data_IF_883323740041
#
_entry.id   IF_883323740041
#
_cell.length_a   1.000
_cell.length_b   1.000
_cell.length_c   1.000
_cell.angle_alpha   90.00
_cell.angle_beta   90.00
_cell.angle_gamma   90.00
#
_symmetry.space_group_name_H-M   'P 1'
#
loop_
_entity.id
_entity.type
_entity.pdbx_description
1 polymer ?
#
# COMPACT_ATOMS: atom_id res chain seq x y z
N UNK A 1 -22.37 -9.05 -30.17
CA UNK A 1 -21.34 -9.84 -31.46
C UNK A 1 -20.91 -11.24 -30.78
N UNK A 2 -20.53 -12.36 -30.88
CA UNK A 2 -19.75 -13.41 -30.52
C UNK A 2 -18.11 -13.39 -31.19
N UNK A 3 -17.33 -12.75 -31.11
CA UNK A 3 -16.03 -13.32 -31.62
C UNK A 3 -15.17 -13.35 -30.83
N UNK A 4 -14.27 -14.72 -30.17
CA UNK A 4 -13.60 -15.62 -31.45
C UNK A 4 -12.06 -15.97 -31.02
N UNK A 5 -12.19 -17.13 -30.71
CA UNK A 5 -10.63 -18.03 -30.24
C UNK A 5 -9.09 -17.07 -31.01
N UNK A 6 -8.26 -17.96 -30.21
CA UNK A 6 -7.15 -18.51 -30.43
C UNK A 6 -5.95 -18.43 -29.29
N UNK A 7 -6.18 -20.01 -29.03
CA UNK A 7 -4.67 -20.55 -28.05
C UNK A 7 -3.67 -20.51 -29.23
N UNK A 8 -2.19 -20.88 -28.62
CA UNK A 8 -1.34 -20.95 -29.00
C UNK A 8 -0.48 -21.95 -28.02
N UNK A 9 -0.32 -23.03 -28.31
CA UNK A 9 0.73 -23.97 -27.27
C UNK A 9 2.31 -23.73 -28.36
N UNK A 10 3.34 -23.91 -27.35
CA UNK A 10 4.02 -24.52 -28.37
C UNK A 10 4.95 -25.83 -27.20
N UNK A 11 5.37 -26.49 -28.21
CA UNK A 11 5.45 -28.02 -26.98
C UNK A 11 7.15 -27.31 -27.09
N UNK A 12 8.03 -27.98 -26.29
CA UNK A 12 9.73 -28.15 -26.64
C UNK A 12 9.87 -29.66 -26.21
N UNK A 13 10.29 -30.69 -27.22
CA UNK A 13 10.91 -31.65 -27.41
C UNK A 13 11.87 -32.34 -26.47
N UNK A 14 12.13 -33.70 -26.00
CA UNK A 14 12.59 -34.40 -25.55
C UNK A 14 14.41 -34.63 -26.25
N UNK A 15 15.33 -35.01 -25.63
CA UNK A 15 16.47 -35.76 -26.14
C UNK A 15 16.82 -36.98 -25.20
N UNK A 16 16.39 -38.47 -25.17
CA UNK A 16 16.84 -38.98 -24.77
C UNK A 16 17.83 -39.51 -25.26
N UNK A 17 19.33 -40.09 -24.93
CA UNK A 17 20.88 -40.96 -25.10
C UNK A 17 20.96 -42.38 -24.55
N UNK A 18 21.07 -43.23 -25.08
CA UNK A 18 21.10 -44.82 -24.76
C UNK A 18 22.33 -44.56 -24.45
N UNK A 19 23.19 -45.52 -23.97
CA UNK A 19 25.06 -46.39 -24.00
C UNK A 19 24.96 -46.94 -23.27
N UNK A 20 25.72 -48.60 -23.95
CA UNK A 20 25.79 -49.57 -23.04
C UNK A 20 26.71 -49.79 -22.01
N UNK A 21 27.03 -50.94 -21.62
CA UNK A 21 28.13 -52.13 -21.16
C UNK A 21 29.41 -51.69 -20.33
N UNK A 22 29.44 -52.28 -19.64
CA UNK A 22 31.27 -52.81 -19.36
C UNK A 22 31.51 -52.81 -17.43
N UNK A 23 31.81 -54.24 -17.13
CA UNK A 23 31.63 -54.56 -15.81
C UNK A 23 33.34 -53.78 -15.82
N UNK A 24 33.73 -53.40 -14.74
CA UNK A 24 34.94 -52.69 -14.06
C UNK A 24 34.68 -52.30 -12.45
N UNK A 25 34.96 -53.02 -11.63
CA UNK A 25 34.56 -52.34 -10.16
C UNK A 25 35.85 -51.75 -9.69
N UNK A 26 35.40 -50.65 -9.33
CA UNK A 26 36.72 -49.22 -9.47
C UNK A 26 37.07 -49.56 -7.40
N UNK A 27 38.32 -49.47 -7.20
CA UNK A 27 39.05 -49.50 -5.75
C UNK A 27 38.43 -48.83 -5.00
N UNK A 28 38.33 -49.27 -3.80
CA UNK A 28 37.53 -48.70 -2.64
C UNK A 28 37.98 -47.33 -2.78
N UNK A 29 37.16 -45.85 -2.38
CA UNK A 29 37.42 -44.89 -2.46
C UNK A 29 38.28 -44.78 -0.70
N UNK A 30 39.20 -43.90 -0.95
CA UNK A 30 39.95 -43.59 0.46
C UNK A 30 38.88 -42.77 0.78
N UNK A 31 39.20 -42.93 2.73
CA UNK A 31 38.14 -42.31 3.62
C UNK A 31 38.35 -41.09 3.92
N UNK A 32 37.68 -40.33 3.13
CA UNK A 32 37.04 -38.71 2.82
C UNK A 32 36.63 -38.15 4.31
N UNK A 33 37.25 -37.94 5.31
CA UNK A 33 37.47 -37.16 6.48
C UNK A 33 35.90 -35.92 6.00
N UNK A 34 35.02 -36.67 6.10
CA UNK A 34 33.63 -35.20 6.05
C UNK A 34 33.89 -33.99 7.15
N UNK A 35 34.25 -32.70 7.10
CA UNK A 35 34.40 -31.64 8.07
C UNK A 35 32.88 -31.58 7.51
N UNK A 36 32.40 -31.83 8.76
CA UNK A 36 30.59 -31.40 8.56
C UNK A 36 30.79 -29.97 8.24
N UNK A 37 30.02 -29.13 7.51
CA UNK A 37 29.90 -27.51 7.69
C UNK A 37 29.34 -27.42 9.19
N UNK A 38 30.28 -25.96 9.10
CA UNK A 38 29.84 -25.37 10.46
C UNK A 38 28.07 -25.26 10.48
N UNK A 39 27.22 -26.05 11.65
CA UNK A 39 25.48 -25.75 11.85
C UNK A 39 25.40 -24.33 12.19
N UNK A 40 25.17 -23.90 11.07
CA UNK A 40 24.44 -22.38 10.62
C UNK A 40 23.30 -22.31 11.92
N UNK A 41 23.73 -22.01 13.03
CA UNK A 41 22.81 -21.95 14.31
C UNK A 41 21.18 -20.71 13.43
N UNK A 42 20.57 -21.55 13.15
CA UNK A 42 19.07 -21.26 13.02
C UNK A 42 18.77 -20.31 13.88
N UNK A 43 19.24 -19.44 14.12
CA UNK A 43 18.27 -18.27 15.00
C UNK A 43 16.82 -18.16 14.83
N UNK A 44 15.83 -18.29 15.90
CA UNK A 44 14.26 -18.26 15.34
C UNK A 44 14.30 -16.87 14.91
N UNK A 45 13.13 -16.48 14.34
CA UNK A 45 13.18 -15.26 13.57
C UNK A 45 12.62 -14.48 14.50
N UNK A 46 12.75 -12.95 14.80
CA UNK A 46 12.19 -12.16 15.87
C UNK A 46 11.11 -12.22 16.04
N UNK A 47 10.04 -11.91 16.98
CA UNK A 47 8.66 -12.16 17.37
C UNK A 47 8.55 -10.71 17.30
N UNK A 48 7.70 -10.60 16.54
CA UNK A 48 6.58 -8.87 16.54
C UNK A 48 6.04 -8.67 18.31
N UNK A 49 6.86 -7.84 18.53
CA UNK A 49 6.71 -7.04 20.04
C UNK A 49 5.28 -6.47 19.73
N UNK A 50 4.63 -6.23 20.72
CA UNK A 50 2.97 -5.72 21.01
C UNK A 50 3.01 -4.17 20.92
N UNK A 51 4.11 -3.52 20.88
CA UNK A 51 4.06 -2.11 20.51
C UNK A 51 4.28 -2.03 19.37
N UNK A 52 5.03 -2.25 18.36
CA UNK A 52 5.35 -2.63 17.08
C UNK A 52 3.98 -2.94 16.91
N UNK A 53 3.39 -4.10 16.70
CA UNK A 53 2.44 -4.14 16.45
C UNK A 53 1.70 -3.39 16.10
N UNK A 54 1.01 -2.81 17.39
CA UNK A 54 0.24 -1.78 17.47
C UNK A 54 0.14 -0.53 16.92
N UNK A 55 1.10 0.17 16.77
CA UNK A 55 1.95 0.77 16.17
C UNK A 55 1.72 0.98 14.60
N UNK A 56 1.87 -0.34 13.93
CA UNK A 56 1.99 -1.17 12.67
C UNK A 56 0.56 -0.76 12.08
N UNK A 57 -0.19 -1.02 12.99
CA UNK A 57 -2.30 -1.35 13.02
C UNK A 57 -2.27 -0.29 12.44
N UNK A 58 -2.17 1.07 13.95
CA UNK A 58 -3.17 2.22 13.96
C UNK A 58 -2.70 3.35 12.54
N UNK A 59 -1.12 3.04 11.83
CA UNK A 59 -0.05 3.86 10.85
C UNK A 59 -1.38 3.31 9.68
N UNK A 60 -0.83 2.17 9.64
CA UNK A 60 -2.28 1.47 8.23
C UNK A 60 -3.39 1.40 8.16
N UNK A 61 -4.13 1.71 9.80
CA UNK A 61 -5.16 1.93 9.58
C UNK A 61 -5.54 3.22 9.44
N UNK A 62 -5.11 4.33 9.71
CA UNK A 62 -5.57 6.00 8.99
C UNK A 62 -5.55 6.12 7.57
N UNK A 63 -4.06 5.44 7.05
CA UNK A 63 -4.12 5.14 5.80
C UNK A 63 -4.82 4.54 4.97
N UNK A 64 -5.20 3.19 4.96
CA UNK A 64 -6.76 2.69 4.55
C UNK A 64 -7.54 3.03 5.32
N UNK A 65 -7.87 3.69 5.91
CA UNK A 65 -8.86 4.35 6.68
C UNK A 65 -9.75 5.32 5.78
N UNK A 66 -8.81 6.09 5.26
CA UNK A 66 -8.78 7.16 4.57
C UNK A 66 -9.63 6.47 3.28
N UNK A 67 -8.63 5.69 2.93
CA UNK A 67 -9.66 5.33 1.33
C UNK A 67 -10.82 4.10 1.36
N UNK A 68 -11.12 3.43 2.33
CA UNK A 68 -12.15 2.73 2.93
C UNK A 68 -13.63 3.91 3.01
N UNK A 69 -13.19 4.90 3.70
CA UNK A 69 -13.78 6.04 3.80
C UNK A 69 -14.51 6.79 2.93
N UNK A 70 -13.82 7.00 1.79
CA UNK A 70 -13.64 7.58 0.57
C UNK A 70 -14.63 6.75 -0.44
N UNK A 71 -14.14 6.08 -0.24
CA UNK A 71 -14.80 4.88 -1.42
C UNK A 71 -16.41 4.97 -1.00
N UNK A 72 -16.44 4.30 0.28
CA UNK A 72 -18.06 4.44 0.59
C UNK A 72 -18.42 5.70 0.25
N UNK A 73 -18.50 6.43 0.74
CA UNK A 73 -18.70 7.85 0.72
C UNK A 73 -19.20 8.34 -1.53
N UNK A 74 -18.57 7.56 -1.43
CA UNK A 74 -18.70 7.47 -3.53
C UNK A 74 -19.72 6.40 -3.33
N UNK A 75 -19.78 5.29 -3.01
CA UNK A 75 -20.72 4.21 -3.37
C UNK A 75 -21.63 5.01 -3.10
N UNK A 76 -22.13 5.52 -1.97
CA UNK A 76 -23.43 5.94 -1.39
C UNK A 76 -23.71 7.65 -2.15
N UNK A 77 -22.99 7.67 -2.83
CA UNK A 77 -23.77 9.01 -3.81
C UNK A 77 -24.30 8.39 -4.66
N UNK A 78 -25.39 9.31 -5.21
CA UNK A 78 -26.45 9.01 -6.26
C UNK A 78 -25.83 9.00 -7.98
N UNK A 79 -26.26 7.86 -8.48
CA UNK A 79 -25.87 7.73 -9.22
C UNK A 79 -25.80 8.76 -10.65
N UNK A 80 -26.65 9.60 -10.47
CA UNK A 80 -27.40 10.72 -11.41
C UNK A 80 -27.15 12.02 -10.36
N UNK A 81 -26.05 12.21 -9.46
CA UNK A 81 -25.80 13.45 -9.21
C UNK A 81 -25.48 14.57 -9.88
N UNK A 82 -26.60 15.71 -10.16
CA UNK A 82 -26.35 16.63 -10.81
C UNK A 82 -25.16 17.82 -10.48
N UNK A 83 -24.15 17.78 -10.47
CA UNK A 83 -23.26 18.81 -9.79
C UNK A 83 -23.65 20.36 -9.59
N UNK A 84 -23.74 20.22 -9.04
CA UNK A 84 -23.91 21.88 -8.06
C UNK A 84 -23.32 22.68 -7.54
N UNK A 85 -23.00 24.22 -7.42
CA UNK A 85 -22.27 24.93 -6.73
C UNK A 85 -22.23 24.07 -5.28
N UNK A 86 -23.60 23.64 -4.54
CA UNK A 86 -23.61 23.25 -3.40
C UNK A 86 -23.13 21.62 -3.32
N UNK A 87 -23.22 20.60 -4.68
CA UNK A 87 -22.55 19.47 -4.34
C UNK A 87 -21.00 19.80 -4.83
N UNK A 88 -20.87 20.41 -5.15
CA UNK A 88 -19.14 20.83 -5.33
C UNK A 88 -18.09 21.09 -3.90
N UNK A 89 -18.93 22.48 -3.40
CA UNK A 89 -18.82 22.58 -2.21
C UNK A 89 -18.72 21.21 -0.66
N UNK A 90 -19.60 20.67 -0.84
CA UNK A 90 -20.25 19.67 -0.12
C UNK A 90 -19.11 18.84 0.08
N UNK A 91 -18.83 18.24 -0.99
CA UNK A 91 -17.52 17.29 -1.84
C UNK A 91 -16.60 17.92 -1.00
N UNK A 92 -16.34 18.96 -1.08
CA UNK A 92 -14.67 19.51 -1.04
C UNK A 92 -14.65 19.61 0.41
N UNK A 93 -15.86 19.56 1.15
CA UNK A 93 -15.38 19.72 2.51
C UNK A 93 -15.80 18.39 3.05
N UNK A 94 -16.29 17.45 2.55
CA UNK A 94 -16.14 15.91 3.25
C UNK A 94 -14.29 15.05 2.37
N UNK A 95 -13.81 15.67 1.61
CA UNK A 95 -12.58 15.43 1.23
C UNK A 95 -11.52 16.12 2.81
N UNK A 96 -11.74 17.63 3.10
CA UNK A 96 -10.82 18.27 3.59
C UNK A 96 -11.27 17.13 5.21
N UNK A 97 -12.31 17.56 4.96
CA UNK A 97 -12.11 16.63 7.09
C UNK A 97 -11.87 15.10 6.58
N UNK A 98 -12.28 14.20 5.58
CA UNK A 98 -11.77 12.95 5.54
C UNK A 98 -10.01 13.07 6.15
N UNK A 99 -9.22 13.98 5.13
CA UNK A 99 -8.00 13.74 4.79
C UNK A 99 -7.08 14.52 6.49
N UNK A 100 -8.10 15.62 7.04
CA UNK A 100 -7.83 16.04 8.24
C UNK A 100 -7.68 15.04 9.64
N UNK A 101 -8.37 14.12 9.29
CA UNK A 101 -8.94 13.06 10.19
C UNK A 101 -7.91 11.98 10.07
N UNK A 102 -7.22 12.21 8.97
CA UNK A 102 -5.83 10.95 8.62
C UNK A 102 -4.82 11.89 9.23
N UNK A 103 -4.98 12.96 8.94
CA UNK A 103 -3.76 13.75 9.46
C UNK A 103 -3.51 13.39 11.21
N UNK A 104 -4.82 13.92 12.11
CA UNK A 104 -5.12 13.55 12.98
C UNK A 104 -4.50 12.37 13.92
N UNK A 105 -5.08 11.69 12.98
CA UNK A 105 -4.62 10.11 13.51
C UNK A 105 -3.07 9.73 13.40
N UNK A 106 -2.79 9.93 12.43
CA UNK A 106 -0.81 9.78 12.00
C UNK A 106 -0.57 10.83 13.24
N UNK A 107 -0.69 12.27 13.04
CA UNK A 107 0.25 12.80 14.38
C UNK A 107 -0.16 12.43 15.66
N UNK A 108 -0.70 11.50 16.11
CA UNK A 108 -1.48 11.30 17.39
C UNK A 108 -0.58 10.06 17.36
N UNK A 109 -0.05 9.67 16.56
CA UNK A 109 0.94 7.94 16.59
C UNK A 109 1.76 8.70 17.36
N UNK A 110 2.41 7.32 18.43
CA UNK A 110 4.18 7.72 19.08
C UNK A 110 5.14 7.66 18.22
N UNK A 111 6.57 7.74 18.54
CA UNK A 111 7.67 7.67 17.84
C UNK A 111 7.39 6.28 17.41
N UNK A 112 7.49 6.40 16.07
CA UNK A 112 7.94 4.85 15.50
C UNK A 112 8.96 3.76 16.03
N UNK A 113 8.68 2.10 16.22
CA UNK A 113 9.57 1.51 16.51
C UNK A 113 10.60 0.93 15.62
N UNK A 114 9.77 1.12 14.30
CA UNK A 114 10.35 0.41 13.31
C UNK A 114 11.66 1.81 12.64
N UNK A 115 12.35 1.22 12.77
CA UNK A 115 13.31 1.74 11.28
C UNK A 115 13.00 2.76 10.34
N UNK A 116 13.38 4.21 10.04
CA UNK A 116 12.61 4.96 8.60
C UNK A 116 10.62 5.05 9.17
N UNK A 117 10.23 4.72 9.92
CA UNK A 117 8.93 4.93 10.34
C UNK A 117 8.29 6.25 10.62
N UNK A 118 8.99 6.73 11.59
CA UNK A 118 8.99 8.49 11.29
C UNK A 118 9.04 9.11 10.07
N UNK A 119 9.92 8.62 9.56
CA UNK A 119 10.12 8.85 7.73
C UNK A 119 8.53 8.57 7.20
N UNK A 120 8.19 7.34 7.30
CA UNK A 120 7.31 6.95 6.64
C UNK A 120 5.56 7.31 7.05
N UNK A 121 5.24 7.86 8.13
CA UNK A 121 4.87 8.89 9.05
C UNK A 121 4.63 10.32 8.25
N UNK A 122 5.34 10.62 8.59
CA UNK A 122 5.89 12.11 8.19
C UNK A 122 5.50 12.19 6.16
N UNK A 123 5.90 11.56 5.40
CA UNK A 123 5.63 11.22 3.87
C UNK A 123 4.07 11.27 3.78
N UNK A 124 3.14 10.74 4.75
CA UNK A 124 1.66 10.58 4.89
C UNK A 124 1.25 11.86 5.15
N UNK A 125 1.47 12.52 6.59
CA UNK A 125 1.05 13.86 7.45
C UNK A 125 0.98 14.62 5.98
N UNK A 126 2.10 14.91 5.13
CA UNK A 126 2.44 15.75 4.47
C UNK A 126 1.29 15.78 3.55
N UNK A 127 1.11 14.94 2.84
CA UNK A 127 0.56 14.73 1.55
C UNK A 127 -1.17 14.64 1.89
N UNK A 128 -2.01 13.88 3.03
CA UNK A 128 -3.10 13.95 3.63
C UNK A 128 -3.14 15.44 4.16
N UNK A 129 -2.19 16.27 4.45
CA UNK A 129 -2.15 18.03 4.90
C UNK A 129 -2.23 18.72 3.52
N UNK A 130 -1.92 18.37 2.30
CA UNK A 130 -1.89 19.33 1.40
C UNK A 130 -3.53 18.89 0.62
N UNK A 131 -3.52 17.28 0.74
CA UNK A 131 -5.11 17.03 0.49
C UNK A 131 -5.87 17.66 0.80
N UNK A 132 -6.20 17.47 2.59
CA UNK A 132 -7.08 18.68 3.31
C UNK A 132 -6.51 20.26 2.65
N UNK A 133 -5.64 20.64 2.90
CA UNK A 133 -5.41 21.88 2.58
C UNK A 133 -6.12 22.74 1.03
N UNK A 134 -5.96 21.68 -0.16
CA UNK A 134 -6.35 22.36 -1.69
C UNK A 134 -7.80 21.96 -1.58
N UNK A 135 -8.18 21.03 -0.61
CA UNK A 135 -9.96 20.86 -0.89
C UNK A 135 -10.31 22.02 0.14
N UNK A 136 -10.01 22.42 1.39
CA UNK A 136 -10.79 23.39 2.41
C UNK A 136 -10.62 24.78 1.73
N UNK A 137 -9.35 24.96 0.90
CA UNK A 137 -9.43 25.81 0.04
C UNK A 137 -10.01 26.06 -1.27
N UNK A 138 -10.14 24.80 -1.94
CA UNK A 138 -11.48 25.15 -2.84
C UNK A 138 -12.73 25.13 -2.44
N UNK A 139 -12.78 24.52 -1.25
CA UNK A 139 -14.40 24.99 -0.91
C UNK A 139 -14.63 26.66 -0.94
N UNK A 140 -13.77 27.07 -0.13
CA UNK A 140 -13.89 28.25 0.39
C UNK A 140 -13.76 29.21 -0.93
N UNK A 141 -13.23 29.05 -2.32
CA UNK A 141 -13.23 29.88 -3.63
C UNK A 141 -14.92 29.43 -4.25
N UNK A 142 -15.09 28.07 -4.19
CA UNK A 142 -16.44 27.80 -4.46
C UNK A 142 -17.39 28.04 -4.08
N UNK A 143 -17.75 28.15 -2.36
CA UNK A 143 -18.44 29.47 -1.63
C UNK A 143 -18.61 30.73 -1.74
N UNK A 144 -17.20 30.84 -2.29
CA UNK A 144 -17.42 32.86 -2.37
C UNK A 144 -18.23 33.17 -4.03
N UNK A 145 -17.68 32.10 -5.14
CA UNK A 145 -17.97 32.19 -6.34
C UNK A 145 -19.34 32.76 -6.42
N UNK A 146 -19.58 33.04 -7.54
CA UNK A 146 -21.50 34.39 -8.23
C UNK A 146 -21.42 33.60 -9.23
N UNK A 147 -23.10 33.27 -9.49
CA UNK A 147 -23.27 32.66 -10.55
C UNK A 147 -22.42 30.95 -10.85
N UNK A 148 -22.24 30.79 -12.17
CA UNK A 148 -21.45 29.55 -12.99
C UNK A 148 -19.76 29.74 -12.21
N UNK A 149 -19.31 31.08 -11.81
CA UNK A 149 -17.98 31.00 -11.67
C UNK A 149 -16.94 29.97 -10.54
N UNK A 150 -17.97 29.38 -9.83
CA UNK A 150 -17.72 28.19 -9.22
C UNK A 150 -16.67 27.03 -9.59
N UNK A 151 -17.15 26.90 -11.04
CA UNK A 151 -17.13 25.45 -11.51
C UNK A 151 -15.58 25.18 -12.02
N UNK A 152 -14.81 26.15 -13.00
CA UNK A 152 -13.65 26.12 -12.88
C UNK A 152 -12.49 25.88 -11.72
N UNK A 153 -12.79 26.77 -10.65
CA UNK A 153 -11.81 26.66 -9.19
C UNK A 153 -12.20 25.32 -7.82
N UNK A 154 -13.41 24.85 -8.58
CA UNK A 154 -13.91 23.52 -8.04
C UNK A 154 -13.22 22.12 -8.17
N UNK A 155 -13.48 21.93 -9.79
CA UNK A 155 -12.39 21.36 -10.54
C UNK A 155 -11.37 20.96 -10.65
N UNK A 156 -10.52 21.96 -10.60
CA UNK A 156 -9.39 22.18 -9.98
C UNK A 156 -9.06 21.71 -8.99
N UNK A 157 -9.14 22.26 -7.88
CA UNK A 157 -9.48 22.10 -6.48
C UNK A 157 -9.79 19.98 -5.75
N UNK A 158 -10.71 19.64 -6.73
CA UNK A 158 -11.28 18.46 -6.42
C UNK A 158 -9.90 17.34 -7.41
N UNK A 159 -9.41 17.83 -7.86
CA UNK A 159 -8.10 17.29 -8.59
C UNK A 159 -6.77 17.19 -8.47
N UNK A 160 -6.66 18.60 -7.29
CA UNK A 160 -5.66 19.11 -6.74
C UNK A 160 -5.30 18.32 -5.46
N UNK A 161 -7.02 18.05 -4.67
CA UNK A 161 -6.57 17.43 -3.76
C UNK A 161 -6.57 15.71 -3.66
N UNK A 162 -6.86 15.45 -4.89
CA UNK A 162 -6.65 13.61 -5.32
C UNK A 162 -5.53 13.45 -5.84
N UNK A 163 -4.64 14.63 -6.36
CA UNK A 163 -3.45 13.95 -7.23
C UNK A 163 -2.17 14.06 -6.12
N UNK A 164 -2.26 14.63 -5.13
CA UNK A 164 -1.43 14.67 -3.92
C UNK A 164 -1.55 13.62 -3.38
N UNK A 165 -2.58 12.46 -3.30
CA UNK A 165 -2.69 11.14 -2.99
C UNK A 165 -2.34 10.33 -3.61
N UNK A 166 -1.97 10.01 -4.78
CA UNK A 166 -1.58 9.52 -5.94
C UNK A 166 -0.98 8.38 -5.77
N UNK A 167 0.53 8.74 -5.23
CA UNK A 167 1.81 7.90 -4.24
C UNK A 167 0.92 7.46 -3.06
N UNK A 168 0.15 7.93 -2.25
CA UNK A 168 -0.13 7.44 -0.80
C UNK A 168 -1.14 6.64 -0.91
N UNK A 169 -0.73 5.25 -1.38
CA UNK A 169 -1.82 3.93 -1.31
C UNK A 169 -1.69 2.67 -0.99
N UNK A 170 0.09 2.77 -1.01
CA UNK A 170 0.15 1.46 -0.13
C UNK A 170 1.38 1.94 1.20
N UNK A 171 0.81 1.65 2.39
CA UNK A 171 1.17 2.69 3.50
C UNK A 171 2.65 1.77 3.55
N UNK A 172 3.30 0.50 3.05
CA UNK A 172 4.10 -0.01 3.16
C UNK A 172 5.54 0.20 1.96
N UNK A 173 5.25 0.56 1.66
CA UNK A 173 6.23 1.08 0.46
C UNK A 173 7.18 1.89 0.64
N UNK A 174 7.29 2.60 2.12
CA UNK A 174 8.12 3.56 2.54
C UNK A 174 8.96 2.68 3.43
N UNK A 175 9.17 1.21 3.83
CA UNK A 175 9.75 0.88 4.71
C UNK A 175 11.01 -0.10 3.55
N UNK A 176 12.19 -0.60 4.70
CA UNK A 176 12.85 -1.21 4.03
C UNK A 176 12.25 -3.24 4.21
N UNK A 177 12.05 -3.67 3.17
CA UNK A 177 11.55 -5.36 2.88
C UNK A 177 12.45 -6.03 3.48
N UNK A 178 13.57 -6.06 3.75
CA UNK A 178 15.13 -6.40 4.16
C UNK A 178 14.81 -6.61 5.93
N UNK A 179 14.39 -5.52 6.58
CA UNK A 179 14.05 -5.34 7.92
C UNK A 179 13.44 -6.59 8.79
N UNK A 180 14.15 -7.64 9.33
CA UNK A 180 13.66 -9.11 9.77
C UNK A 180 12.13 -8.78 10.65
N UNK A 181 12.49 -7.44 11.52
CA UNK A 181 11.46 -7.20 12.48
C UNK A 181 9.95 -6.80 12.01
N UNK A 182 10.14 -5.66 10.82
CA UNK A 182 9.10 -4.87 10.04
C UNK A 182 8.40 -5.94 9.00
N UNK A 183 9.24 -7.28 8.61
CA UNK A 183 8.88 -8.03 7.74
C UNK A 183 7.86 -9.12 8.64
N UNK A 184 8.05 -9.40 9.38
CA UNK A 184 7.43 -10.13 10.35
C UNK A 184 6.30 -9.54 11.29
N UNK A 185 6.19 -8.19 11.61
CA UNK A 185 5.34 -7.70 11.83
C UNK A 185 4.43 -7.55 10.83
N UNK A 186 4.79 -6.61 9.92
CA UNK A 186 3.93 -6.34 8.65
C UNK A 186 2.96 -7.34 8.25
N UNK A 187 3.70 -8.59 8.29
CA UNK A 187 2.85 -10.28 7.83
C UNK A 187 1.21 -9.78 9.32
N UNK A 188 1.68 -9.79 9.68
CA UNK A 188 0.42 -10.13 10.91
C UNK A 188 -0.13 -9.13 11.59
N UNK A 189 -0.13 -7.74 10.97
CA UNK A 189 -0.67 -6.47 11.39
C UNK A 189 -1.56 -6.57 10.19
N UNK A 190 -3.08 -6.94 10.80
CA UNK A 190 -4.18 -6.48 9.89
C UNK A 190 -4.72 -5.96 9.64
N UNK A 191 -4.86 -4.60 9.74
CA UNK A 191 -4.93 -2.58 8.72
C UNK A 191 -3.92 -3.05 8.39
N UNK A 192 -2.83 -3.41 7.87
CA UNK A 192 -2.01 -3.56 6.88
C UNK A 192 -2.36 -4.03 5.65
N UNK A 193 -3.61 -4.69 5.82
CA UNK A 193 -3.74 -5.88 4.56
C UNK A 193 -5.06 -5.05 3.65
N UNK A 194 -5.14 -5.16 2.04
CA UNK A 194 -5.38 -4.58 1.05
C UNK A 194 -7.11 -4.64 1.54
N UNK A 195 -7.70 -5.77 1.98
CA UNK A 195 -8.91 -5.80 2.57
C UNK A 195 -9.62 -5.22 3.64
N UNK A 196 -8.88 -4.55 4.58
CA UNK A 196 -9.15 -4.00 5.80
C UNK A 196 -9.41 -2.64 6.26
#
# INVERSE_FOLDING_TARGET
>A
MKIGTKLWMVAGVCVLAVGCTGSEQPPPPAAVTVTSPPSVTSTAPPKPDASSLAWLNSYCGAVHGYRLANNERLQNAPAEQVVTKGSASKELGEMAELAGKTVDELTALPPSPFKDGDKAKQFFVERFTASRDAAAEGKRKVDAAKGNAWMDPGSAALTAAQDVLKDAHDPLAQFDSNDPVFGVTAAVAEKCRPSS
#
